data_IF_993016176676
#
_entry.id   IF_993016176676
#
_cell.length_a   1.000
_cell.length_b   1.000
_cell.length_c   1.000
_cell.angle_alpha   90.00
_cell.angle_beta   90.00
_cell.angle_gamma   90.00
#
_symmetry.space_group_name_H-M   'P 1'
#
loop_
_entity.id
_entity.type
_entity.pdbx_description
1 polymer ?
#
# COMPACT_ATOMS: atom_id res chain seq x y z
N UNK A 1 13.41 10.79 9.94
CA UNK A 1 12.04 10.78 9.97
C UNK A 1 11.73 11.26 8.53
N UNK A 2 12.68 12.30 7.87
CA UNK A 2 12.36 12.91 6.51
C UNK A 2 12.88 11.81 5.98
N UNK A 3 13.20 10.74 5.90
CA UNK A 3 13.36 9.71 4.72
C UNK A 3 11.84 8.92 4.54
N UNK A 4 11.41 8.73 5.54
CA UNK A 4 10.28 8.29 6.08
C UNK A 4 9.18 8.80 5.53
N UNK A 5 8.94 10.16 5.33
CA UNK A 5 7.90 11.18 4.53
C UNK A 5 8.16 10.89 3.59
N UNK A 6 9.28 10.97 2.58
CA UNK A 6 9.57 11.06 1.51
C UNK A 6 8.91 9.33 0.81
N UNK A 7 9.06 7.84 1.76
CA UNK A 7 9.00 6.91 1.26
C UNK A 7 7.05 6.66 1.87
N UNK A 8 6.90 7.58 2.38
CA UNK A 8 5.08 7.42 2.60
C UNK A 8 4.39 7.97 1.08
N UNK A 9 4.84 9.44 0.73
CA UNK A 9 4.87 9.55 -0.52
C UNK A 9 4.97 8.91 -1.27
N UNK A 10 6.17 8.25 -1.58
CA UNK A 10 5.84 7.37 -2.62
C UNK A 10 5.36 6.38 -2.85
N UNK A 11 5.04 5.84 -1.85
CA UNK A 11 4.04 4.34 -1.66
C UNK A 11 2.83 4.67 -1.83
N UNK A 12 2.02 6.35 -1.42
CA UNK A 12 1.16 6.83 -1.58
C UNK A 12 0.62 6.78 -3.15
N UNK A 13 1.72 7.55 -3.80
CA UNK A 13 1.35 7.24 -5.39
C UNK A 13 1.64 5.98 -6.24
N UNK A 14 2.61 5.64 -5.81
CA UNK A 14 2.47 4.26 -6.60
C UNK A 14 1.18 3.00 -6.29
N UNK A 15 0.53 3.58 -5.37
CA UNK A 15 -0.76 2.73 -4.79
C UNK A 15 -1.86 3.32 -5.64
N UNK A 16 -1.72 4.97 -5.81
CA UNK A 16 -2.82 5.36 -7.42
C UNK A 16 -2.74 5.04 -8.48
N UNK A 17 -1.47 5.22 -8.50
CA UNK A 17 -0.80 4.54 -10.32
C UNK A 17 -1.23 3.22 -10.83
N UNK A 18 -0.60 2.21 -9.50
CA UNK A 18 -1.35 0.38 -9.66
C UNK A 18 -2.67 0.69 -9.71
N UNK A 19 -3.41 1.64 -8.75
CA UNK A 19 -5.41 1.19 -9.02
C UNK A 19 -5.36 1.96 -10.10
N UNK A 20 -5.24 3.15 -10.51
CA UNK A 20 -5.55 3.83 -11.68
C UNK A 20 -5.30 3.08 -13.46
N UNK A 21 -3.97 2.66 -12.89
CA UNK A 21 -2.96 1.45 -14.29
C UNK A 21 -4.22 0.15 -14.16
N UNK A 22 -4.01 -0.40 -13.73
CA UNK A 22 -5.11 -1.68 -13.14
C UNK A 22 -6.69 -1.39 -13.65
N UNK A 23 -7.30 -0.30 -13.30
CA UNK A 23 -8.69 -0.04 -14.20
C UNK A 23 -8.31 0.20 -15.48
N UNK A 24 -7.26 0.86 -15.91
CA UNK A 24 -7.39 0.87 -17.30
C UNK A 24 -7.04 -0.03 -17.96
N UNK A 25 -6.07 -1.01 -17.62
CA UNK A 25 -5.99 -2.42 -18.59
C UNK A 25 -6.59 -2.98 -18.68
N UNK A 26 -8.11 -3.50 -17.11
CA UNK A 26 -9.43 -4.23 -17.41
C UNK A 26 -10.47 -3.38 -18.25
N UNK A 27 -9.89 -2.40 -18.99
CA UNK A 27 -10.78 -1.67 -19.90
C UNK A 27 -11.71 -0.93 -19.07
N UNK A 28 -11.59 -0.76 -18.03
CA UNK A 28 -12.69 -0.14 -16.63
C UNK A 28 -13.67 -1.32 -16.24
N UNK A 29 -13.50 -2.65 -16.58
CA UNK A 29 -14.64 -3.69 -16.19
C UNK A 29 -14.29 -3.90 -14.81
N UNK A 30 -13.74 -3.64 -14.05
CA UNK A 30 -12.96 -3.96 -12.67
C UNK A 30 -12.96 -3.15 -11.47
N UNK A 31 -14.31 -2.47 -11.13
CA UNK A 31 -13.91 -0.91 -10.29
C UNK A 31 -13.18 -1.71 -8.78
N UNK A 32 -13.16 -3.04 -8.36
CA UNK A 32 -12.14 -3.38 -7.54
C UNK A 32 -10.78 -3.49 -7.54
N UNK A 33 -10.44 -3.01 -9.12
CA UNK A 33 -8.72 -2.46 -9.52
C UNK A 33 -8.88 -1.51 -8.91
N UNK A 34 -9.46 -0.10 -8.59
CA UNK A 34 -9.80 1.18 -7.90
C UNK A 34 -9.30 0.72 -6.42
N UNK A 35 -9.63 0.03 -5.42
CA UNK A 35 -8.95 0.17 -4.55
C UNK A 35 -7.58 0.43 -3.70
N UNK A 36 -6.59 -0.29 -4.63
CA UNK A 36 -5.39 0.81 -4.12
C UNK A 36 -5.34 1.89 -4.07
N UNK A 37 -6.19 2.69 -5.30
CA UNK A 37 -6.26 4.20 -5.46
C UNK A 37 -7.19 4.93 -4.39
N UNK A 38 -7.70 4.04 -3.76
CA UNK A 38 -8.63 4.72 -2.59
C UNK A 38 -7.84 4.05 -1.00
N UNK A 39 -6.74 3.06 -1.26
CA UNK A 39 -5.84 3.34 -0.17
C UNK A 39 -4.84 4.46 -0.40
N UNK A 40 -4.10 4.51 -1.23
CA UNK A 40 -2.97 5.39 -1.46
C UNK A 40 -3.32 6.98 -2.02
N UNK A 41 -4.41 7.34 -1.80
CA UNK A 41 -4.63 8.62 -1.76
C UNK A 41 -4.70 9.36 -0.50
N UNK A 42 -5.36 8.21 1.17
CA UNK A 42 -4.81 8.89 1.97
C UNK A 42 -3.73 8.74 2.62
N UNK A 43 -2.65 7.86 1.86
CA UNK A 43 -1.18 7.68 2.44
C UNK A 43 -0.70 8.54 1.66
N UNK A 44 -1.01 9.01 0.25
CA UNK A 44 0.06 10.34 -0.05
C UNK A 44 -0.50 11.29 0.57
N UNK A 45 -1.86 11.58 1.36
CA UNK A 45 -2.40 13.05 1.85
C UNK A 45 -1.54 12.69 2.84
N UNK A 46 -1.43 12.20 3.53
CA UNK A 46 -0.35 12.09 5.11
C UNK A 46 0.96 12.29 4.98
N UNK A 47 1.34 11.51 3.92
CA UNK A 47 3.04 11.97 3.66
C UNK A 47 2.81 13.36 3.05
N UNK A 48 1.83 14.09 2.47
CA UNK A 48 2.13 15.43 2.26
C UNK A 48 2.45 16.25 3.50
N UNK A 49 1.27 15.72 4.26
CA UNK A 49 1.08 16.60 5.90
C UNK A 49 1.91 16.15 6.57
N UNK A 50 2.96 15.01 6.80
CA UNK A 50 4.08 14.67 7.77
C UNK A 50 5.15 15.29 7.14
N UNK A 51 5.21 16.65 6.27
CA UNK A 51 6.17 17.91 6.30
C UNK A 51 6.64 18.82 6.71
N UNK A 52 5.00 18.81 7.90
CA UNK A 52 4.89 19.50 9.00
C UNK A 52 5.68 18.41 10.74
N UNK A 53 7.25 19.35 10.78
CA UNK A 53 7.48 18.66 11.95
C UNK A 53 6.58 18.20 12.96
N UNK A 54 5.82 18.80 13.11
CA UNK A 54 5.01 18.98 14.42
C UNK A 54 4.16 17.81 14.67
N UNK A 55 3.65 18.08 13.49
CA UNK A 55 2.38 16.36 12.82
C UNK A 55 3.02 15.09 12.11
N UNK A 56 4.33 15.36 12.19
CA UNK A 56 5.17 14.34 10.91
C UNK A 56 5.04 12.94 12.01
N UNK A 57 5.59 12.45 13.30
CA UNK A 57 5.23 11.31 13.63
C UNK A 57 3.43 10.68 13.85
N UNK A 58 2.48 11.71 13.93
CA UNK A 58 1.46 10.94 14.13
C UNK A 58 1.07 10.51 12.42
N UNK A 59 1.13 11.50 11.64
CA UNK A 59 0.81 11.40 9.94
C UNK A 59 1.61 9.79 9.64
N UNK A 60 2.73 9.90 9.84
CA UNK A 60 3.52 8.68 9.84
C UNK A 60 3.10 7.63 9.95
N UNK A 61 2.53 7.47 11.29
CA UNK A 61 1.89 6.45 12.00
C UNK A 61 0.12 6.02 11.81
N UNK A 62 -0.55 6.72 11.32
CA UNK A 62 -1.70 6.95 10.75
C UNK A 62 -1.48 6.58 9.57
N UNK A 63 -0.47 6.49 8.37
CA UNK A 63 -0.14 6.00 7.20
C UNK A 63 0.51 4.51 7.17
N UNK A 64 1.25 4.32 8.35
CA UNK A 64 1.05 2.75 8.59
C UNK A 64 0.23 2.08 8.94
N UNK A 65 -0.88 2.42 9.83
CA UNK A 65 -1.87 1.73 9.93
C UNK A 65 -2.85 1.43 8.71
N UNK A 66 -2.99 2.82 7.98
CA UNK A 66 -3.96 2.43 6.68
C UNK A 66 -3.28 1.23 5.85
N UNK A 67 -1.87 0.96 5.77
CA UNK A 67 -1.32 0.40 4.94
C UNK A 67 -1.04 -1.14 5.50
N UNK A 68 -1.13 -1.07 6.77
CA UNK A 68 -1.59 -2.79 7.28
C UNK A 68 -2.87 -2.95 7.48
N UNK A 69 -4.03 -2.06 7.27
CA UNK A 69 -5.14 -2.24 7.32
C UNK A 69 -5.68 -2.81 5.48
N UNK A 70 -4.96 -2.50 4.57
CA UNK A 70 -4.78 -2.40 3.16
C UNK A 70 -3.90 -3.71 3.01
N UNK A 71 -3.00 -4.22 3.10
CA UNK A 71 -2.16 -5.29 3.24
C UNK A 71 -3.44 -6.41 4.04
N UNK A 72 -3.96 -6.27 4.79
CA UNK A 72 -4.68 -7.42 5.83
C UNK A 72 -6.06 -7.43 4.44
N UNK A 73 -6.62 -6.45 4.30
CA UNK A 73 -7.73 -6.47 3.29
C UNK A 73 -7.12 -7.17 2.25
N UNK A 74 -5.78 -7.15 1.56
CA UNK A 74 -5.43 -7.99 0.18
C UNK A 74 -5.50 -9.76 0.58
N UNK A 75 -5.07 -9.83 1.89
CA UNK A 75 -4.73 -11.30 2.12
C UNK A 75 -5.87 -12.01 1.93
N UNK A 76 -7.11 -12.19 1.45
CA UNK A 76 -8.31 -13.04 1.22
C UNK A 76 -8.12 -13.04 -0.35
N UNK A 77 -7.79 -12.25 -1.19
CA UNK A 77 -7.62 -12.24 -2.87
C UNK A 77 -6.21 -12.87 -2.86
N UNK A 78 -5.45 -12.55 -2.04
CA UNK A 78 -3.19 -13.24 -2.32
C UNK A 78 -3.98 -14.68 -2.35
N UNK A 79 -4.61 -15.27 -1.07
CA UNK A 79 -4.72 -17.22 -0.92
C UNK A 79 -5.36 -17.65 -2.75
N UNK A 80 -5.86 -17.26 -3.11
CA UNK A 80 -6.28 -17.58 -4.39
C UNK A 80 -4.96 -17.41 -5.53
N UNK A 81 -4.07 -16.19 -5.71
CA UNK A 81 -3.05 -16.00 -6.44
C UNK A 81 -2.78 -17.29 -7.20
N UNK A 82 -1.99 -18.42 -6.22
CA UNK A 82 -1.67 -19.73 -6.82
C UNK A 82 -2.41 -20.46 -7.98
N UNK A 83 -4.00 -19.99 -7.49
CA UNK A 83 -4.76 -21.13 -8.75
C UNK A 83 -4.81 -20.34 -9.61
N UNK A 84 -4.54 -18.42 -9.64
CA UNK A 84 -4.64 -17.77 -11.29
C UNK A 84 -3.52 -18.02 -12.25
N UNK A 85 -2.09 -18.54 -10.96
CA UNK A 85 -0.89 -18.73 -12.34
C UNK A 85 -1.06 -19.92 -12.38
N UNK A 86 -2.02 -20.75 -11.86
CA UNK A 86 -2.16 -22.59 -12.42
C UNK A 86 -2.85 -21.94 -13.48
N UNK A 87 -3.51 -21.32 -13.77
CA UNK A 87 -4.46 -21.09 -14.81
C UNK A 87 -5.64 -21.87 -14.14
N UNK A 88 -6.13 -21.78 -13.22
CA UNK A 88 -7.73 -22.57 -12.73
C UNK A 88 -8.65 -21.37 -12.92
N UNK A 89 -9.87 -22.02 -13.48
CA UNK A 89 -10.83 -20.76 -13.21
C UNK A 89 -11.19 -20.16 -11.94
N UNK A 90 -10.94 -18.98 -11.78
CA UNK A 90 -11.02 -17.82 -10.76
C UNK A 90 -11.72 -16.85 -11.61
N UNK A 91 -13.19 -16.69 -10.72
CA UNK A 91 -14.28 -15.44 -10.92
C UNK A 91 -13.34 -14.22 -11.26
N UNK A 92 -12.46 -13.50 -10.56
CA UNK A 92 -11.64 -12.20 -11.17
C UNK A 92 -10.59 -12.60 -10.50
N UNK A 93 -9.27 -12.91 -11.58
CA UNK A 93 -8.24 -12.89 -11.69
C UNK A 93 -7.85 -11.60 -11.65
N UNK A 94 -7.85 -10.40 -12.56
CA UNK A 94 -7.25 -9.29 -12.63
C UNK A 94 -7.49 -8.76 -10.88
N UNK A 95 -8.03 -8.75 -10.44
CA UNK A 95 -8.87 -8.36 -8.67
C UNK A 95 -7.78 -9.04 -7.93
N UNK A 96 -7.31 -10.54 -8.29
CA UNK A 96 -5.78 -10.89 -7.31
C UNK A 96 -4.94 -10.39 -7.63
N UNK A 97 -4.63 -10.61 -8.97
CA UNK A 97 -3.30 -9.80 -9.37
C UNK A 97 -3.12 -8.25 -9.03
N UNK A 98 -3.97 -7.74 -9.11
CA UNK A 98 -4.29 -6.08 -8.45
C UNK A 98 -3.93 -5.99 -7.09
N UNK A 99 -4.72 -7.04 -6.31
CA UNK A 99 -4.55 -7.03 -4.80
C UNK A 99 -3.35 -7.69 -4.51
N UNK A 100 -2.82 -8.61 -4.84
CA UNK A 100 -1.23 -8.96 -4.62
C UNK A 100 -0.06 -8.18 -5.07
N UNK A 101 0.00 -7.41 -5.95
CA UNK A 101 0.68 -5.99 -6.58
C UNK A 101 0.18 -5.37 -5.15
N UNK A 102 -0.88 -4.88 -4.72
CA UNK A 102 -0.85 -3.67 -3.47
C UNK A 102 -0.46 -4.51 -2.40
N UNK A 103 -0.90 -5.68 -2.00
CA UNK A 103 -0.66 -6.78 -0.77
C UNK A 103 1.12 -6.26 -0.65
N UNK A 104 1.78 -6.66 -1.93
CA UNK A 104 3.20 -6.60 -1.98
C UNK A 104 4.15 -4.93 -1.80
N UNK A 105 3.24 -3.89 -2.50
CA UNK A 105 3.47 -2.29 -1.83
C UNK A 105 3.32 -2.23 -0.37
N UNK A 106 2.03 -2.62 0.30
CA UNK A 106 2.07 -2.42 1.63
C UNK A 106 3.20 -3.26 2.53
N UNK A 107 3.23 -4.50 2.52
CA UNK A 107 4.17 -5.04 2.93
C UNK A 107 5.55 -4.80 3.37
N UNK A 108 5.69 -4.28 1.73
CA UNK A 108 7.45 -3.38 1.77
C UNK A 108 7.66 -2.19 2.23
N UNK A 109 6.45 -1.19 2.45
CA UNK A 109 6.51 -0.21 2.96
C UNK A 109 6.15 -0.24 4.90
N UNK A 110 5.52 -1.43 5.22
CA UNK A 110 5.29 -1.99 6.34
C UNK A 110 6.74 -1.96 6.77
N UNK A 111 7.40 -2.74 6.41
CA UNK A 111 9.20 -3.08 6.39
C UNK A 111 9.86 -1.99 6.46
N UNK A 112 9.94 -1.02 6.19
CA UNK A 112 10.58 0.64 6.01
C UNK A 112 10.03 1.23 7.08
N UNK A 113 8.98 1.36 7.73
CA UNK A 113 8.25 1.23 8.98
C UNK A 113 8.92 0.64 10.16
N UNK A 114 8.86 -0.66 10.34
CA UNK A 114 9.60 -1.15 11.16
C UNK A 114 11.14 -1.01 11.69
N UNK A 115 11.61 -1.07 10.29
CA UNK A 115 13.25 -0.45 10.54
C UNK A 115 13.24 1.13 10.68
N UNK A 116 12.26 1.79 10.50
CA UNK A 116 12.93 3.31 11.06
C UNK A 116 12.06 3.13 12.75
N UNK A 117 11.34 2.54 13.25
CA UNK A 117 11.13 2.24 14.50
C UNK A 117 12.15 1.64 15.32
N UNK A 118 12.95 0.67 14.81
CA UNK A 118 14.01 -0.49 15.47
C UNK A 118 15.08 0.52 15.31
N UNK A 119 15.18 1.52 14.22
CA UNK A 119 16.67 2.37 14.32
C UNK A 119 16.35 3.22 15.68
N UNK A 120 15.28 4.01 15.75
CA UNK A 120 14.95 5.15 16.79
C UNK A 120 14.97 4.31 18.42
N UNK A 121 15.00 2.77 18.18
CA UNK A 121 15.33 2.25 19.66
C UNK A 121 16.70 2.37 19.57
N UNK A 122 17.44 2.22 18.75
CA UNK A 122 19.14 1.47 18.65
C UNK A 122 19.43 2.38 18.76
N UNK A 123 19.27 3.92 18.36
CA UNK A 123 20.48 5.42 18.47
C UNK A 123 19.79 5.72 19.75
N UNK A 124 19.11 5.47 20.78
CA UNK A 124 18.69 6.38 22.12
C UNK A 124 19.52 5.15 23.30
N UNK A 125 20.56 4.82 22.67
CA UNK A 125 21.00 4.30 24.21
C UNK A 125 22.85 4.47 24.32
#
# INVERSE_FOLDING_TARGET
>A
MNEMVLITRVTGAVLIVLGVAGYAVTGGASLTALLPTVLGLPVLGLGVWAGDETRRRTAIHAALVLALLGFLGTLMNVVELPAVLAGDEVARPQAVVVSSLTALVCAVYLGFGVRSFVAARRGGG
#
